data_IF_564463990382
#
_entry.id   IF_564463990382
#
_cell.length_a   1.000
_cell.length_b   1.000
_cell.length_c   1.000
_cell.angle_alpha   90.00
_cell.angle_beta   90.00
_cell.angle_gamma   90.00
#
_symmetry.space_group_name_H-M   'P 1'
#
loop_
_entity.id
_entity.type
_entity.pdbx_description
1 polymer ?
#
# COMPACT_ATOMS: atom_id res chain seq x y z
N UNK A 1 -8.95 9.57 3.46
CA UNK A 1 -7.74 9.83 2.42
C UNK A 1 -6.96 9.39 3.56
N UNK A 2 -6.01 8.16 2.36
CA UNK A 2 -4.68 7.96 3.24
C UNK A 2 -4.11 9.31 2.49
N UNK A 3 -2.63 9.34 3.97
CA UNK A 3 -1.60 10.22 3.33
C UNK A 3 -1.28 9.65 2.36
N UNK A 4 -0.51 10.55 0.94
CA UNK A 4 0.54 9.72 -0.10
C UNK A 4 1.44 9.29 0.35
N UNK A 5 1.29 7.95 0.35
CA UNK A 5 2.41 7.35 0.42
C UNK A 5 3.10 7.38 -0.61
N UNK A 6 4.74 7.87 -0.12
CA UNK A 6 5.56 8.66 -1.50
C UNK A 6 5.69 7.10 -2.32
N UNK A 7 5.18 7.12 -3.34
CA UNK A 7 5.35 6.31 -4.45
C UNK A 7 6.61 5.64 -4.85
N UNK A 8 7.59 6.26 -4.18
CA UNK A 8 9.20 5.57 -4.24
C UNK A 8 9.53 4.72 -3.17
N UNK A 9 8.83 4.50 -2.31
CA UNK A 9 9.05 3.93 -1.20
C UNK A 9 8.75 2.11 -1.23
N UNK A 10 7.46 2.05 -2.08
CA UNK A 10 6.41 1.12 -2.22
C UNK A 10 6.23 0.34 -3.82
N UNK A 11 7.83 0.08 -4.31
CA UNK A 11 7.75 -0.68 -5.62
C UNK A 11 6.85 -1.50 -6.01
N UNK A 12 6.37 -2.54 -5.49
CA UNK A 12 5.43 -3.57 -5.21
C UNK A 12 4.06 -3.12 -5.05
N UNK A 13 4.05 -1.72 -4.44
CA UNK A 13 1.98 -1.37 -4.14
C UNK A 13 1.91 -0.29 -5.34
N UNK A 14 2.56 -0.02 -6.26
CA UNK A 14 2.57 1.22 -7.08
C UNK A 14 1.47 1.32 -8.22
N UNK A 15 1.41 -0.08 -8.53
CA UNK A 15 0.40 -0.12 -9.52
C UNK A 15 -1.10 -0.05 -9.01
N UNK A 16 -1.55 -0.56 -7.71
CA UNK A 16 -2.48 -0.78 -7.25
C UNK A 16 -2.88 0.55 -6.26
N UNK A 17 -1.74 1.64 -6.41
CA UNK A 17 -2.01 3.34 -5.62
C UNK A 17 -2.46 3.79 -7.21
N UNK A 18 -1.42 3.18 -8.20
CA UNK A 18 -2.08 3.91 -9.35
C UNK A 18 -3.39 4.10 -9.78
N UNK A 19 -3.87 2.78 -9.92
CA UNK A 19 -5.33 2.54 -9.72
C UNK A 19 -6.25 2.98 -9.18
N UNK A 20 -6.05 2.97 -7.68
CA UNK A 20 -6.67 3.73 -6.99
C UNK A 20 -6.20 5.75 -6.90
N UNK A 21 -5.96 6.08 -7.61
CA UNK A 21 -5.72 7.76 -8.16
C UNK A 21 -6.55 7.49 -9.09
N UNK A 22 -6.76 7.20 -10.27
CA UNK A 22 -7.19 7.00 -11.53
C UNK A 22 -8.61 6.67 -11.05
N UNK A 23 -9.29 5.70 -10.12
CA UNK A 23 -10.20 5.69 -9.35
C UNK A 23 -10.61 6.91 -9.08
N UNK A 24 -10.15 7.68 -7.98
CA UNK A 24 -10.18 8.79 -7.26
C UNK A 24 -10.43 9.95 -8.15
N UNK A 25 -9.71 10.21 -9.33
CA UNK A 25 -9.48 11.10 -10.80
C UNK A 25 -10.63 10.78 -11.54
N UNK A 26 -11.36 9.61 -11.79
CA UNK A 26 -12.64 9.18 -11.98
C UNK A 26 -13.81 9.79 -11.24
N UNK A 27 -14.69 10.34 -12.29
CA UNK A 27 -16.32 11.57 -11.46
C UNK A 27 -16.92 11.11 -10.31
N UNK A 28 -17.18 11.76 -9.38
CA UNK A 28 -17.21 11.62 -8.02
C UNK A 28 -18.55 10.55 -7.40
N UNK A 29 -19.22 10.47 -9.12
CA UNK A 29 -20.45 9.57 -8.93
C UNK A 29 -19.92 8.26 -8.46
N UNK A 30 -19.09 7.26 -9.25
CA UNK A 30 -18.41 6.44 -8.68
C UNK A 30 -17.84 6.03 -7.30
N UNK A 31 -17.62 7.02 -6.98
CA UNK A 31 -16.84 7.79 -5.59
C UNK A 31 -17.97 7.60 -4.58
N UNK A 32 -19.41 7.52 -4.98
CA UNK A 32 -20.54 7.35 -3.52
C UNK A 32 -21.21 6.14 -3.86
N UNK A 33 -20.62 4.99 -4.99
CA UNK A 33 -21.01 3.74 -4.87
C UNK A 33 -19.80 2.67 -4.29
N UNK A 34 -18.65 3.35 -3.49
CA UNK A 34 -17.94 2.32 -3.05
C UNK A 34 -17.29 1.52 -3.76
N UNK A 35 -17.17 1.71 -5.61
CA UNK A 35 -16.49 1.42 -6.08
C UNK A 35 -14.63 1.06 -6.00
N UNK A 36 -14.20 2.36 -5.48
CA UNK A 36 -13.06 2.51 -5.00
C UNK A 36 -12.43 1.80 -3.49
N UNK A 37 -13.53 1.09 -2.72
CA UNK A 37 -12.71 0.71 -1.14
C UNK A 37 -11.86 -0.76 -2.16
N UNK A 38 -12.67 -1.45 -3.07
CA UNK A 38 -12.15 -2.83 -2.87
C UNK A 38 -10.53 -2.78 -3.23
N UNK A 39 -10.19 -1.67 -4.46
CA UNK A 39 -8.94 -1.22 -4.80
C UNK A 39 -8.09 -0.59 -2.91
N UNK A 40 -8.63 0.03 -2.23
CA UNK A 40 -8.25 0.56 -1.36
C UNK A 40 -8.19 -0.73 -0.43
N UNK A 41 -8.69 -1.61 -0.06
CA UNK A 41 -8.25 -3.07 0.81
C UNK A 41 -7.23 -3.75 0.00
N UNK A 42 -7.08 -3.30 -1.08
CA UNK A 42 -5.89 -4.35 -1.89
C UNK A 42 -4.66 -3.49 -1.69
N UNK A 43 -4.47 -1.84 -1.66
CA UNK A 43 -3.20 -1.36 -1.21
C UNK A 43 -3.16 -1.65 0.04
N UNK A 44 -4.44 -1.85 0.67
CA UNK A 44 -3.67 -1.59 2.21
C UNK A 44 -3.06 -3.03 2.51
N UNK A 45 -3.44 -4.01 1.94
CA UNK A 45 -3.04 -5.48 2.03
C UNK A 45 -1.57 -5.28 1.50
N UNK A 46 -1.49 -4.91 0.65
CA UNK A 46 0.06 -4.91 -0.26
C UNK A 46 1.20 -3.93 0.79
N UNK A 47 0.40 -3.03 0.90
CA UNK A 47 1.65 -2.19 2.26
C UNK A 47 1.57 -2.93 3.65
N UNK A 48 0.37 -3.84 3.68
CA UNK A 48 0.78 -4.58 5.27
C UNK A 48 1.70 -5.35 5.23
N UNK A 49 1.58 -6.03 4.01
CA UNK A 49 2.65 -7.08 3.52
C UNK A 49 4.03 -6.92 3.50
N UNK A 50 4.45 -5.48 3.05
CA UNK A 50 5.29 -4.49 2.64
C UNK A 50 6.32 -4.45 4.29
N UNK A 51 5.37 -4.01 4.86
CA UNK A 51 5.39 -3.62 6.54
C UNK A 51 6.36 -4.99 7.13
N UNK A 52 5.47 -6.04 7.02
CA UNK A 52 5.81 -7.89 7.52
C UNK A 52 7.14 -8.02 7.18
N UNK A 53 7.49 -8.10 5.56
CA UNK A 53 8.87 -8.64 5.00
C UNK A 53 9.47 -7.13 5.82
N UNK A 54 9.59 -6.12 5.40
CA UNK A 54 10.67 -5.29 6.58
C UNK A 54 10.81 -5.38 7.77
N UNK A 55 10.07 -6.00 8.82
CA UNK A 55 10.07 -5.90 9.68
C UNK A 55 10.56 -7.54 10.70
N UNK A 56 10.00 -8.63 9.64
CA UNK A 56 11.25 -9.82 9.37
C UNK A 56 12.54 -9.54 9.01
N UNK A 57 13.08 -8.88 8.66
CA UNK A 57 14.37 -8.52 7.81
C UNK A 57 15.28 -7.88 8.80
N UNK A 58 14.45 -6.78 9.17
CA UNK A 58 15.24 -6.55 10.19
C UNK A 58 15.52 -7.09 11.70
N UNK A 59 14.44 -7.91 12.13
CA UNK A 59 14.16 -9.14 13.37
C UNK A 59 15.69 -9.94 12.79
N UNK A 60 15.87 -10.38 11.71
CA UNK A 60 17.09 -11.27 11.48
C UNK A 60 18.53 -10.48 11.53
N UNK A 61 18.17 -9.21 10.66
CA UNK A 61 19.55 -8.68 11.08
C UNK A 61 19.97 -8.07 12.36
N UNK A 62 18.71 -8.10 13.40
CA UNK A 62 19.31 -8.13 15.22
C UNK A 62 19.03 -9.47 15.70
N UNK A 63 18.86 -10.22 14.72
CA UNK A 63 19.41 -11.68 15.48
C UNK A 63 20.97 -11.59 15.15
N UNK A 64 20.93 -11.74 13.97
CA UNK A 64 22.42 -11.95 13.63
C UNK A 64 23.96 -10.87 14.76
N UNK A 65 23.12 -10.02 14.42
CA UNK A 65 23.93 -8.62 15.40
C UNK A 65 24.11 -9.12 16.78
N UNK A 66 23.27 -10.15 17.14
CA UNK A 66 23.20 -10.42 18.49
C UNK A 66 23.79 -11.70 18.60
N UNK A 67 24.35 -12.34 17.64
CA UNK A 67 25.28 -13.38 17.76
C UNK A 67 26.74 -13.42 17.43
#
# INVERSE_FOLDING_TARGET
>A
MHPPLSAHKHPDCHELMKQLKECHESNFISHFFGKCNDLKKEVVKCLNQERLKQQRENQRKNKDKRR
#
